data_IF_880296023976
#
_entry.id   IF_880296023976
#
_cell.length_a   1.000
_cell.length_b   1.000
_cell.length_c   1.000
_cell.angle_alpha   90.00
_cell.angle_beta   90.00
_cell.angle_gamma   90.00
#
_symmetry.space_group_name_H-M   'P 1'
#
loop_
_entity.id
_entity.type
_entity.pdbx_description
1 polymer ?
#
# COMPACT_ATOMS: atom_id res chain seq x y z
N UNK A 1 25.05 19.72 50.02
CA UNK A 1 24.85 18.69 50.18
C UNK A 1 23.17 18.98 48.42
N UNK A 2 23.70 18.51 47.90
CA UNK A 2 22.86 19.25 46.51
C UNK A 2 22.28 18.14 45.56
N UNK A 3 21.51 17.04 46.02
CA UNK A 3 21.12 15.77 45.85
C UNK A 3 19.32 15.43 45.42
N UNK A 4 19.22 16.74 44.68
CA UNK A 4 17.83 17.13 45.13
C UNK A 4 17.22 16.95 43.82
N UNK A 5 18.40 17.88 42.24
CA UNK A 5 17.54 18.09 40.83
C UNK A 5 18.08 17.08 40.03
N UNK A 6 19.30 16.21 40.41
CA UNK A 6 19.56 15.10 39.35
C UNK A 6 18.78 14.22 39.21
N UNK A 7 17.77 13.72 40.05
CA UNK A 7 16.56 12.74 39.86
C UNK A 7 15.97 12.81 39.46
N UNK A 8 15.22 13.93 39.59
CA UNK A 8 14.23 14.76 38.43
C UNK A 8 13.89 14.32 37.57
N UNK A 9 15.34 14.77 36.82
CA UNK A 9 15.77 14.95 35.37
C UNK A 9 15.97 13.50 34.71
N UNK A 10 16.13 12.33 35.47
CA UNK A 10 16.53 11.26 35.11
C UNK A 10 15.34 10.36 34.80
N UNK A 11 14.09 10.93 35.95
CA UNK A 11 12.57 9.78 35.78
C UNK A 11 12.12 10.79 35.05
N UNK A 12 12.60 11.70 34.40
CA UNK A 12 11.29 12.24 32.87
C UNK A 12 11.87 11.36 31.78
N UNK A 13 13.68 11.71 31.81
CA UNK A 13 14.47 11.09 30.46
C UNK A 13 13.47 9.64 30.55
N UNK A 14 13.74 9.02 31.66
CA UNK A 14 13.03 7.24 31.65
C UNK A 14 11.45 7.32 31.36
N UNK A 15 10.64 7.92 31.70
CA UNK A 15 9.46 8.17 31.51
C UNK A 15 9.12 8.51 29.64
N UNK A 16 9.96 9.24 29.10
CA UNK A 16 9.74 9.65 27.94
C UNK A 16 10.57 8.54 26.68
N UNK A 17 11.81 7.99 27.25
CA UNK A 17 12.19 6.53 27.03
C UNK A 17 11.12 5.43 26.28
N UNK A 18 10.49 5.46 27.81
CA UNK A 18 9.02 3.74 27.76
C UNK A 18 8.10 4.46 26.93
N UNK A 19 7.65 5.69 27.09
CA UNK A 19 6.60 6.39 26.03
C UNK A 19 7.32 6.40 24.59
N UNK A 20 8.30 6.43 24.50
CA UNK A 20 8.70 6.69 22.83
C UNK A 20 8.77 4.77 22.31
N UNK A 21 9.26 3.63 23.34
CA UNK A 21 9.37 2.40 23.44
C UNK A 21 8.11 1.92 22.72
N UNK A 22 6.81 2.21 24.07
CA UNK A 22 5.22 1.91 23.64
C UNK A 22 5.01 2.82 22.61
N UNK A 23 5.27 4.04 21.93
CA UNK A 23 4.45 4.32 20.89
C UNK A 23 5.31 3.90 19.70
N UNK A 24 6.53 3.25 19.69
CA UNK A 24 6.86 2.32 18.50
C UNK A 24 6.61 0.99 18.07
N UNK A 25 6.56 0.34 19.26
CA UNK A 25 5.67 -0.89 19.59
C UNK A 25 4.38 -0.96 19.11
N UNK A 26 3.33 0.44 19.23
CA UNK A 26 1.40 0.65 18.89
C UNK A 26 2.14 0.79 17.79
N UNK A 27 2.73 1.37 17.21
CA UNK A 27 3.31 2.14 15.55
C UNK A 27 3.77 0.93 14.86
N UNK A 28 4.50 -0.22 14.95
CA UNK A 28 4.98 -1.54 14.88
C UNK A 28 3.91 -2.55 14.69
N UNK A 29 3.04 -2.62 15.60
CA UNK A 29 1.68 -3.43 15.86
C UNK A 29 0.90 -3.08 14.69
N UNK A 30 0.14 -2.00 14.85
CA UNK A 30 -0.68 -1.41 13.49
C UNK A 30 -0.44 -1.38 12.42
N UNK A 31 1.49 -1.35 12.08
CA UNK A 31 1.78 -1.88 10.49
C UNK A 31 1.66 -2.66 9.86
N UNK A 32 1.94 -4.02 11.02
CA UNK A 32 2.03 -5.39 10.98
C UNK A 32 0.68 -5.65 10.80
N UNK A 33 -0.50 -5.19 11.68
CA UNK A 33 -2.10 -6.24 11.05
C UNK A 33 -2.41 -5.88 9.70
N UNK A 34 -1.99 -4.29 9.80
CA UNK A 34 -2.44 -3.50 8.11
C UNK A 34 -2.35 -4.24 7.20
N UNK A 35 -0.61 -4.55 7.16
CA UNK A 35 0.10 -5.49 5.90
C UNK A 35 -0.51 -6.72 6.06
N UNK A 36 -1.10 -7.68 6.95
CA UNK A 36 -1.46 -9.00 7.14
C UNK A 36 -3.12 -8.76 6.32
N UNK A 37 -3.51 -7.89 7.01
CA UNK A 37 -4.84 -7.69 6.70
C UNK A 37 -4.81 -7.45 5.09
N UNK A 38 -3.95 -6.68 3.65
CA UNK A 38 -4.24 -6.22 2.75
C UNK A 38 -3.50 -7.10 1.95
N UNK A 39 -2.46 -8.14 2.41
CA UNK A 39 -1.80 -9.04 1.90
C UNK A 39 -3.15 -10.20 1.83
N UNK A 40 -4.07 -10.26 2.30
CA UNK A 40 -4.89 -11.49 2.21
C UNK A 40 -6.01 -11.03 1.00
N UNK A 41 -6.49 -9.80 0.93
CA UNK A 41 -7.34 -8.96 0.55
C UNK A 41 -7.18 -8.96 -0.90
N UNK A 42 -6.30 -9.08 -1.70
CA UNK A 42 -6.17 -8.66 -3.17
C UNK A 42 -5.58 -10.14 -4.27
N UNK A 43 -4.77 -10.41 -3.37
CA UNK A 43 -4.86 -12.37 -3.63
C UNK A 43 -5.78 -13.46 -3.59
N UNK A 44 -6.60 -12.94 -2.78
CA UNK A 44 -7.75 -13.36 -2.54
C UNK A 44 -9.05 -13.35 -3.39
N UNK A 45 -9.04 -12.15 -3.70
CA UNK A 45 -10.26 -11.68 -5.16
C UNK A 45 -10.12 -12.41 -6.91
N UNK A 46 -9.03 -12.32 -7.02
CA UNK A 46 -8.35 -12.90 -8.36
C UNK A 46 -8.66 -14.24 -8.31
N UNK A 47 -7.90 -15.34 -7.39
CA UNK A 47 -8.55 -16.57 -6.92
C UNK A 47 -9.22 -17.40 -6.99
N UNK A 48 -10.43 -16.31 -6.05
CA UNK A 48 -12.06 -16.67 -6.07
C UNK A 48 -12.91 -16.71 -7.13
N UNK A 49 -12.57 -15.59 -8.27
CA UNK A 49 -13.09 -15.18 -9.32
C UNK A 49 -13.00 -16.54 -10.19
N UNK A 50 -11.41 -16.88 -10.57
CA UNK A 50 -11.00 -18.02 -10.90
C UNK A 50 -11.58 -19.59 -10.83
N UNK A 51 -11.86 -19.44 -9.26
CA UNK A 51 -12.21 -20.57 -9.08
C UNK A 51 -14.05 -20.68 -8.84
N UNK A 52 -14.77 -19.19 -9.13
CA UNK A 52 -16.16 -19.28 -9.43
C UNK A 52 -16.27 -19.40 -10.64
N UNK A 53 -15.55 -19.35 -11.70
CA UNK A 53 -15.73 -19.84 -13.12
C UNK A 53 -15.76 -21.04 -13.40
N UNK A 54 -14.37 -21.84 -12.41
CA UNK A 54 -14.40 -23.17 -12.57
C UNK A 54 -15.74 -24.23 -12.23
N UNK A 55 -16.20 -23.43 -10.71
CA UNK A 55 -17.14 -23.86 -10.83
C UNK A 55 -18.74 -23.88 -11.24
N UNK A 56 -18.73 -23.44 -12.34
CA UNK A 56 -19.84 -23.15 -13.15
C UNK A 56 -19.58 -24.26 -14.52
N UNK A 57 -18.71 -25.12 -14.42
CA UNK A 57 -18.52 -26.17 -15.31
C UNK A 57 -19.51 -25.66 -16.68
N UNK A 58 -18.35 -24.77 -16.94
CA UNK A 58 -18.77 -24.41 -18.70
C UNK A 58 -18.02 -25.36 -19.80
N UNK A 59 -18.81 -25.57 -20.84
CA UNK A 59 -18.53 -26.53 -21.86
C UNK A 59 -17.10 -25.53 -22.44
N UNK A 60 -16.53 -26.19 -23.69
CA UNK A 60 -15.29 -25.77 -24.07
C UNK A 60 -16.01 -24.13 -25.18
N UNK A 61 -17.17 -24.25 -25.55
CA UNK A 61 -17.71 -23.14 -26.50
C UNK A 61 -17.35 -21.73 -25.25
N UNK A 62 -18.05 -21.66 -24.68
CA UNK A 62 -18.50 -21.17 -23.53
C UNK A 62 -17.30 -20.81 -22.62
N UNK A 63 -16.65 -21.12 -22.45
CA UNK A 63 -15.25 -21.14 -22.04
C UNK A 63 -14.51 -19.87 -22.70
N UNK A 64 -14.18 -20.20 -24.19
CA UNK A 64 -13.91 -19.59 -24.65
C UNK A 64 -14.15 -17.99 -25.25
N UNK A 65 -15.46 -18.08 -25.07
CA UNK A 65 -16.58 -17.04 -25.15
C UNK A 65 -16.39 -16.11 -24.06
N UNK A 66 -16.09 -17.18 -22.90
CA UNK A 66 -15.67 -15.89 -21.23
C UNK A 66 -14.59 -15.39 -21.32
N UNK A 67 -13.47 -16.32 -21.86
CA UNK A 67 -12.12 -15.84 -22.17
C UNK A 67 -11.80 -14.67 -22.85
N UNK A 68 -12.71 -14.59 -24.06
CA UNK A 68 -12.66 -13.21 -25.03
C UNK A 68 -13.79 -12.14 -24.37
N UNK A 69 -14.40 -12.12 -23.22
CA UNK A 69 -15.25 -11.55 -23.15
C UNK A 69 -14.03 -10.72 -21.75
N UNK A 70 -13.89 -11.06 -21.48
CA UNK A 70 -12.14 -10.84 -19.91
C UNK A 70 -11.30 -10.43 -20.44
N UNK A 71 -11.34 -10.39 -22.19
CA UNK A 71 -10.20 -10.22 -22.56
C UNK A 71 -9.86 -8.47 -23.32
N UNK A 72 -11.11 -8.50 -23.97
CA UNK A 72 -11.62 -7.34 -24.39
C UNK A 72 -11.81 -6.45 -23.01
N UNK A 73 -12.86 -6.80 -22.02
CA UNK A 73 -12.23 -6.25 -20.99
C UNK A 73 -11.34 -5.57 -20.18
N UNK A 74 -10.31 -6.18 -20.15
CA UNK A 74 -8.68 -6.25 -19.39
C UNK A 74 -8.04 -5.13 -20.68
N UNK A 75 -8.42 -5.01 -21.45
CA UNK A 75 -8.22 -4.31 -22.90
C UNK A 75 -8.58 -2.91 -22.71
N UNK A 76 -10.02 -2.83 -22.87
CA UNK A 76 -10.55 -1.61 -22.26
C UNK A 76 -10.12 -0.76 -20.81
N UNK A 77 -9.73 -1.49 -20.15
CA UNK A 77 -9.53 -1.23 -18.88
C UNK A 77 -8.16 -0.46 -18.92
N UNK A 78 -7.10 -1.32 -19.47
CA UNK A 78 -6.44 -0.73 -19.79
C UNK A 78 -5.80 0.48 -20.54
N UNK A 79 -6.94 0.71 -22.09
CA UNK A 79 -6.64 1.57 -22.55
C UNK A 79 -7.06 3.14 -21.12
N UNK A 80 -8.35 2.60 -20.50
CA UNK A 80 -8.56 4.30 -19.92
C UNK A 80 -7.93 4.09 -18.37
N UNK A 81 -6.81 3.29 -18.09
CA UNK A 81 -6.06 3.48 -17.33
C UNK A 81 -4.66 4.82 -18.14
N UNK A 82 -4.27 4.36 -19.60
CA UNK A 82 -3.15 5.27 -20.32
C UNK A 82 -3.93 6.46 -20.69
N UNK A 83 -5.19 6.62 -20.88
CA UNK A 83 -5.77 7.99 -21.03
C UNK A 83 -5.80 8.38 -19.81
N UNK A 84 -5.76 7.55 -18.88
CA UNK A 84 -6.31 8.68 -17.47
C UNK A 84 -4.85 9.13 -17.03
N UNK A 85 -3.84 8.56 -16.86
CA UNK A 85 -2.53 8.21 -16.48
C UNK A 85 -2.11 9.75 -16.12
N UNK A 86 -1.47 10.38 -17.52
CA UNK A 86 -1.43 11.80 -17.78
C UNK A 86 -2.29 12.89 -16.43
N UNK A 87 -3.63 12.64 -16.44
CA UNK A 87 -4.18 13.55 -15.79
C UNK A 87 -3.91 13.27 -13.88
N UNK A 88 -4.42 12.14 -13.66
CA UNK A 88 -3.85 11.62 -12.25
C UNK A 88 -2.24 12.06 -11.83
N UNK A 89 -1.22 12.03 -13.04
CA UNK A 89 -0.14 12.68 -12.71
C UNK A 89 0.20 13.74 -12.76
N UNK A 90 -0.72 14.87 -12.89
CA UNK A 90 -0.58 16.40 -12.56
C UNK A 90 -1.16 16.53 -11.33
N UNK A 91 -2.27 15.80 -11.08
CA UNK A 91 -2.99 15.79 -9.75
C UNK A 91 -2.28 15.61 -8.82
N UNK A 92 -1.35 14.42 -9.07
CA UNK A 92 -0.11 14.09 -8.39
C UNK A 92 0.61 15.07 -7.82
N UNK A 93 1.20 15.45 -8.60
CA UNK A 93 1.77 16.80 -9.07
C UNK A 93 2.08 17.98 -7.98
N UNK A 94 0.87 18.73 -8.77
CA UNK A 94 -0.04 19.83 -8.10
C UNK A 94 0.33 19.74 -6.10
N UNK A 95 -0.46 18.57 -5.76
CA UNK A 95 -0.78 17.87 -4.41
C UNK A 95 0.89 18.35 -3.61
N UNK A 96 2.23 17.38 -5.03
CA UNK A 96 2.95 17.55 -4.10
C UNK A 96 3.66 18.44 -4.06
N UNK A 97 3.42 19.85 -4.95
CA UNK A 97 3.88 21.26 -4.46
C UNK A 97 2.70 21.77 -3.76
N UNK A 98 1.55 21.12 -3.19
CA UNK A 98 0.60 22.20 -1.94
C UNK A 98 1.45 21.61 -1.12
N UNK A 99 1.50 19.98 -0.95
CA UNK A 99 2.84 19.42 0.08
C UNK A 99 3.58 20.08 0.71
N UNK A 100 4.41 20.32 0.24
CA UNK A 100 6.04 20.86 0.06
C UNK A 100 5.69 22.87 1.09
N UNK A 101 4.97 23.17 0.69
CA UNK A 101 4.36 24.55 1.39
C UNK A 101 3.92 24.33 2.99
N UNK A 102 3.47 23.06 2.93
CA UNK A 102 2.88 23.18 4.83
C UNK A 102 4.05 21.74 5.17
N UNK A 103 4.83 21.24 4.71
CA UNK A 103 5.60 20.50 5.44
C UNK A 103 6.71 20.86 5.38
N UNK A 104 7.47 19.85 6.91
CA UNK A 104 8.94 20.44 7.06
C UNK A 104 9.86 19.53 5.68
N UNK A 105 10.91 20.19 5.28
CA UNK A 105 12.14 19.10 4.39
C UNK A 105 12.02 17.57 5.16
N UNK A 106 11.97 17.24 6.50
CA UNK A 106 12.06 15.90 6.99
C UNK A 106 10.83 15.24 7.08
N UNK A 107 9.55 15.86 7.11
CA UNK A 107 8.39 15.69 6.76
C UNK A 107 7.76 15.03 5.63
N UNK A 108 8.45 15.89 4.57
CA UNK A 108 8.72 15.72 3.10
C UNK A 108 9.15 14.68 2.51
N UNK A 109 10.35 14.59 2.90
CA UNK A 109 11.16 12.97 2.95
C UNK A 109 10.62 11.49 3.50
N UNK A 110 10.08 11.79 4.82
CA UNK A 110 9.55 10.80 5.49
C UNK A 110 8.11 10.34 4.17
N UNK A 111 7.72 11.28 4.14
CA UNK A 111 6.11 11.44 2.91
C UNK A 111 6.54 10.37 1.64
N UNK A 112 7.93 11.02 0.92
CA UNK A 112 8.09 9.99 -0.10
C UNK A 112 8.50 8.95 -0.08
N UNK A 113 9.08 8.51 1.31
CA UNK A 113 9.26 6.92 1.83
C UNK A 113 8.55 6.62 1.50
N UNK A 114 7.37 6.90 2.46
CA UNK A 114 5.85 6.01 2.84
C UNK A 114 4.95 5.48 1.21
N UNK A 115 5.56 6.35 0.54
CA UNK A 115 4.55 6.72 -0.78
C UNK A 115 5.90 5.65 -2.04
N UNK A 116 6.95 5.40 -1.90
CA UNK A 116 8.12 4.51 -2.23
C UNK A 116 7.48 3.08 -1.73
N UNK A 117 7.22 2.77 -0.55
CA UNK A 117 7.07 1.53 0.08
C UNK A 117 5.46 1.24 -0.31
N UNK A 118 4.90 2.06 -0.68
CA UNK A 118 3.48 1.63 -1.38
C UNK A 118 3.21 1.69 -2.36
N UNK A 119 3.94 1.81 -3.29
CA UNK A 119 4.04 2.02 -5.22
C UNK A 119 5.21 0.69 -5.15
N UNK A 120 6.16 0.24 -4.33
CA UNK A 120 7.10 -0.81 -4.48
C UNK A 120 5.99 -2.32 -4.30
N UNK A 121 5.50 -2.32 -3.08
CA UNK A 121 4.43 -3.44 -2.96
C UNK A 121 3.41 -3.37 -3.79
N UNK A 122 2.69 -2.40 -4.78
CA UNK A 122 1.92 -2.59 -6.32
C UNK A 122 2.66 -3.22 -6.96
N UNK A 123 3.89 -2.55 -7.59
CA UNK A 123 4.89 -3.47 -8.55
C UNK A 123 5.10 -4.84 -8.05
N UNK A 124 5.58 -5.24 -6.95
CA UNK A 124 5.86 -6.93 -6.63
C UNK A 124 4.89 -7.20 -6.84
N UNK A 125 3.40 -7.07 -6.52
CA UNK A 125 2.13 -7.73 -6.41
C UNK A 125 2.00 -7.78 -8.05
N UNK A 126 2.46 -6.61 -8.70
CA UNK A 126 2.33 -6.83 -10.20
C UNK A 126 3.11 -8.08 -11.02
N UNK A 127 4.43 -7.78 -10.34
CA UNK A 127 5.22 -8.77 -11.14
C UNK A 127 5.27 -9.88 -10.89
N UNK A 128 4.55 -10.41 -9.62
CA UNK A 128 4.64 -11.81 -9.19
C UNK A 128 3.12 -12.54 -10.26
N UNK A 129 2.33 -11.69 -10.66
CA UNK A 129 1.46 -12.21 -11.64
C UNK A 129 1.53 -12.29 -13.16
N UNK A 130 2.74 -11.52 -13.73
CA UNK A 130 3.16 -12.08 -15.02
C UNK A 130 4.24 -13.05 -15.01
N UNK A 131 4.46 -13.59 -14.11
CA UNK A 131 5.28 -14.86 -14.09
C UNK A 131 4.15 -16.30 -14.19
N UNK A 132 4.08 -16.39 -15.28
CA UNK A 132 4.35 -17.97 -15.74
C UNK A 132 4.05 -18.09 -17.06
N UNK A 133 4.73 -19.03 -17.90
CA UNK A 133 4.95 -18.74 -19.17
C UNK A 133 4.21 -19.21 -20.40
#
# INVERSE_FOLDING_TARGET
MDITNKSKWQVRVAAIVIFLLGFAAGALALNVYKRWARSGAEASRQGQFERMLDSLQLNADQKTQVHQILGDTKEQLQGLRKESEPRVSEIRRQTDERLQKVLTPDQWKQFQQERDKMRSHERRGRENWSGTP
#
